data_IF_042746895941
#
_entry.id   IF_042746895941
#
_cell.length_a   1.000
_cell.length_b   1.000
_cell.length_c   1.000
_cell.angle_alpha   90.00
_cell.angle_beta   90.00
_cell.angle_gamma   90.00
#
_symmetry.space_group_name_H-M   'P 1'
#
loop_
_entity.id
_entity.type
_entity.pdbx_description
1 polymer ?
#
# COMPACT_ATOMS: atom_id res chain seq x y z
N UNK A 1 12.90 -3.67 29.51
CA UNK A 1 12.52 -4.41 28.34
C UNK A 1 10.68 -3.99 27.89
N UNK A 2 9.80 -3.50 28.07
CA UNK A 2 8.77 -3.74 27.90
C UNK A 2 8.60 -1.62 27.15
N UNK A 3 9.71 -0.87 27.91
CA UNK A 3 9.68 0.45 27.16
C UNK A 3 10.20 0.52 25.40
N UNK A 4 10.97 0.10 25.53
CA UNK A 4 11.57 -0.20 24.28
C UNK A 4 10.66 -0.23 23.13
N UNK A 5 9.87 -1.81 23.67
CA UNK A 5 8.91 -2.18 22.45
C UNK A 5 7.78 -1.05 22.53
N UNK A 6 7.25 -0.52 23.74
CA UNK A 6 5.98 0.46 23.49
C UNK A 6 6.79 1.57 22.64
N UNK A 7 8.18 2.08 22.81
CA UNK A 7 8.73 3.11 22.12
C UNK A 7 8.55 2.88 20.09
N UNK A 8 8.82 1.53 20.30
CA UNK A 8 8.81 0.99 19.19
C UNK A 8 7.43 0.82 18.63
N UNK A 9 6.43 0.06 18.84
CA UNK A 9 4.84 0.23 18.52
C UNK A 9 4.65 1.63 18.34
N UNK A 10 5.06 2.63 19.17
CA UNK A 10 4.24 4.09 18.94
C UNK A 10 3.30 4.22 19.42
N UNK A 11 1.85 4.87 18.66
CA UNK A 11 0.66 4.88 18.55
C UNK A 11 -0.14 2.95 18.06
N UNK A 12 0.49 2.15 18.00
CA UNK A 12 0.05 1.22 17.72
C UNK A 12 -1.23 0.44 18.94
N UNK A 13 -2.35 0.06 18.34
CA UNK A 13 -3.09 -0.46 19.69
C UNK A 13 -2.00 -2.02 19.92
N UNK A 14 -1.93 -2.45 21.38
CA UNK A 14 -1.09 -3.36 21.43
C UNK A 14 -1.75 -4.78 22.44
N UNK A 15 -1.91 -5.79 22.24
CA UNK A 15 -2.25 -6.56 23.02
C UNK A 15 -2.06 -6.55 24.38
N UNK A 16 -2.60 -6.31 25.33
CA UNK A 16 -2.04 -6.74 26.79
C UNK A 16 -3.09 -7.29 27.47
N UNK A 17 -2.85 -8.92 27.52
CA UNK A 17 -3.55 -9.90 28.17
C UNK A 17 -2.99 -10.61 29.21
N UNK A 18 -3.02 -10.63 30.12
CA UNK A 18 -2.18 -11.36 31.44
C UNK A 18 -0.70 -11.22 30.99
N UNK A 19 0.48 -11.89 30.89
CA UNK A 19 1.48 -11.82 30.62
C UNK A 19 1.81 -11.36 29.22
N UNK A 20 1.37 -11.39 28.11
CA UNK A 20 1.10 -10.86 27.12
C UNK A 20 1.02 -9.32 26.61
N UNK A 21 2.40 -8.93 26.36
CA UNK A 21 2.08 -7.54 25.71
C UNK A 21 3.14 -7.14 24.27
N UNK A 22 1.81 -7.74 23.40
CA UNK A 22 2.60 -7.85 21.88
C UNK A 22 1.79 -6.56 20.75
N UNK A 23 2.74 -6.39 20.27
CA UNK A 23 2.43 -5.36 18.95
C UNK A 23 1.42 -6.15 17.92
N UNK A 24 -0.07 -6.43 18.44
CA UNK A 24 -0.32 -7.36 17.83
C UNK A 24 -2.30 -7.05 18.12
N UNK A 25 -3.09 -6.82 17.32
CA UNK A 25 -4.45 -6.19 17.22
C UNK A 25 -5.51 -7.18 16.38
N UNK A 26 -6.54 -7.88 16.90
CA UNK A 26 -7.24 -8.11 16.21
C UNK A 26 -8.16 -6.79 15.13
N UNK A 27 -7.97 -6.72 14.34
CA UNK A 27 -8.87 -5.78 13.08
C UNK A 27 -10.39 -6.46 13.15
N UNK A 28 -10.29 -7.71 12.99
CA UNK A 28 -11.90 -8.48 13.14
C UNK A 28 -11.62 -9.48 14.12
N UNK A 29 -12.65 -9.98 14.32
CA UNK A 29 -12.69 -11.51 15.20
C UNK A 29 -11.73 -12.44 14.21
N UNK A 30 -11.34 -12.37 12.82
CA UNK A 30 -10.52 -13.91 12.39
C UNK A 30 -9.23 -12.85 12.04
N UNK A 31 -9.10 -11.66 11.83
CA UNK A 31 -8.22 -10.68 10.93
C UNK A 31 -6.89 -10.29 12.27
N UNK A 32 -6.10 -10.42 12.15
CA UNK A 32 -5.06 -10.02 13.47
C UNK A 32 -3.86 -9.76 12.29
N UNK A 33 -3.35 -8.46 12.79
CA UNK A 33 -2.74 -7.28 12.43
C UNK A 33 -1.61 -7.67 13.36
N UNK A 34 -0.31 -7.66 13.33
CA UNK A 34 1.01 -7.74 13.97
C UNK A 34 2.16 -6.97 13.19
N UNK A 35 3.54 -6.45 14.47
CA UNK A 35 4.78 -6.41 13.95
C UNK A 35 5.40 -7.66 13.39
N UNK A 36 6.57 -8.01 13.39
CA UNK A 36 7.68 -8.67 13.02
C UNK A 36 8.07 -9.49 14.39
N UNK A 37 7.51 -11.19 14.31
CA UNK A 37 8.08 -11.80 15.61
C UNK A 37 9.39 -11.78 15.39
N UNK A 38 10.20 -11.03 16.47
CA UNK A 38 11.71 -11.02 16.26
C UNK A 38 12.41 -12.01 17.25
N UNK A 39 13.67 -12.59 16.45
CA UNK A 39 14.17 -13.38 17.80
C UNK A 39 15.19 -12.90 18.09
N UNK A 40 16.21 -13.45 19.07
CA UNK A 40 17.02 -12.95 19.87
C UNK A 40 17.34 -11.56 20.42
N UNK A 41 17.78 -10.64 19.46
CA UNK A 41 17.96 -8.95 20.28
C UNK A 41 17.07 -8.06 19.88
N UNK A 42 16.70 -8.98 18.10
CA UNK A 42 15.40 -7.93 17.78
C UNK A 42 13.61 -8.18 18.53
N UNK A 43 13.63 -9.41 19.19
CA UNK A 43 12.66 -9.45 20.22
C UNK A 43 12.76 -8.56 21.35
N UNK A 44 13.67 -7.75 21.74
CA UNK A 44 14.01 -6.94 22.81
C UNK A 44 13.27 -5.12 22.59
N UNK A 45 13.18 -5.06 21.04
CA UNK A 45 12.44 -3.81 20.79
C UNK A 45 11.52 -4.19 19.62
N UNK A 46 10.71 -5.35 19.43
CA UNK A 46 9.93 -6.13 18.58
C UNK A 46 9.23 -7.09 19.49
N UNK A 47 8.18 -7.90 18.78
CA UNK A 47 7.27 -9.14 19.60
C UNK A 47 8.33 -9.97 19.77
N UNK A 48 8.79 -10.48 20.86
CA UNK A 48 9.14 -11.74 21.12
C UNK A 48 8.44 -12.92 20.27
N UNK A 49 9.58 -13.63 19.46
CA UNK A 49 8.79 -14.88 18.67
C UNK A 49 8.05 -15.80 19.33
N UNK A 50 8.97 -16.19 20.73
CA UNK A 50 8.29 -17.00 21.90
C UNK A 50 7.01 -16.54 22.36
N UNK A 51 6.73 -15.27 22.34
CA UNK A 51 5.31 -14.97 23.26
C UNK A 51 4.56 -15.27 22.10
N UNK A 52 4.99 -14.32 20.76
CA UNK A 52 3.96 -14.48 19.64
C UNK A 52 3.22 -15.93 19.47
N UNK A 53 4.61 -16.50 19.15
CA UNK A 53 4.30 -17.94 19.39
C UNK A 53 3.10 -18.78 20.67
N UNK A 54 3.40 -18.44 21.60
CA UNK A 54 2.90 -19.22 22.79
C UNK A 54 1.52 -18.44 22.68
N UNK A 55 1.46 -17.30 22.58
CA UNK A 55 0.17 -16.29 22.42
C UNK A 55 -1.07 -17.47 21.38
N UNK A 56 -0.61 -17.43 20.25
CA UNK A 56 -1.23 -17.76 19.35
C UNK A 56 -1.39 -19.50 19.42
N UNK A 57 -0.45 -20.36 19.87
CA UNK A 57 -0.82 -21.56 20.26
C UNK A 57 -1.75 -21.83 20.98
N UNK A 58 -1.72 -21.13 22.17
CA UNK A 58 -2.78 -21.25 23.18
C UNK A 58 -4.27 -20.80 22.76
N UNK A 59 -4.46 -19.76 22.17
CA UNK A 59 -6.00 -18.75 21.91
C UNK A 59 -6.39 -19.75 20.61
N UNK A 60 -5.37 -20.48 19.73
CA UNK A 60 -5.79 -20.52 17.85
C UNK A 60 -5.45 -21.95 17.52
N UNK A 61 -4.86 -22.76 18.75
CA UNK A 61 -4.60 -23.96 18.81
C UNK A 61 -3.47 -23.85 17.18
N UNK A 62 -3.99 -25.04 16.47
CA UNK A 62 -3.59 -25.26 14.14
C UNK A 62 -4.56 -24.32 13.91
N UNK A 63 -5.49 -23.69 14.29
CA UNK A 63 -6.53 -22.50 13.19
C UNK A 63 -5.97 -21.50 12.73
N UNK A 64 -4.36 -20.97 12.77
CA UNK A 64 -4.17 -19.71 12.77
C UNK A 64 -2.99 -20.27 11.87
N UNK A 65 -3.45 -18.86 10.22
CA UNK A 65 -2.39 -19.15 9.22
C UNK A 65 -1.69 -17.76 9.12
N UNK A 66 -0.33 -17.47 9.15
CA UNK A 66 0.50 -16.11 9.25
C UNK A 66 0.65 -16.09 7.45
N UNK A 67 0.80 -14.90 7.38
CA UNK A 67 1.27 -14.07 5.87
C UNK A 67 2.18 -13.06 6.65
N UNK A 68 4.00 -13.93 6.11
CA UNK A 68 4.88 -13.17 6.05
C UNK A 68 5.20 -11.78 5.24
N UNK A 69 4.67 -10.79 5.16
CA UNK A 69 4.90 -9.84 4.13
C UNK A 69 6.73 -9.63 4.12
N UNK A 70 7.50 -9.50 5.16
CA UNK A 70 8.32 -9.23 5.97
C UNK A 70 9.63 -9.36 4.66
N UNK A 71 9.65 -10.02 4.15
CA UNK A 71 10.83 -11.17 3.29
C UNK A 71 11.73 -11.69 4.23
N UNK A 72 11.81 -11.70 5.68
CA UNK A 72 12.77 -12.51 6.79
C UNK A 72 12.00 -13.72 7.25
N UNK A 73 13.18 -14.45 7.23
CA UNK A 73 12.62 -15.71 7.86
C UNK A 73 13.20 -15.55 9.03
N UNK A 74 12.12 -16.95 10.11
CA UNK A 74 12.22 -16.74 11.20
C UNK A 74 11.76 -18.39 11.92
N UNK A 75 11.96 -19.01 12.77
CA UNK A 75 12.10 -19.69 13.39
C UNK A 75 10.64 -20.68 13.61
N UNK A 76 10.20 -21.09 12.33
CA UNK A 76 8.48 -21.30 12.05
C UNK A 76 8.24 -22.39 13.06
N UNK A 77 9.27 -23.61 13.39
CA UNK A 77 8.89 -24.46 14.15
C UNK A 77 8.37 -24.49 15.47
N UNK A 78 7.83 -23.17 16.00
CA UNK A 78 7.55 -22.10 17.15
C UNK A 78 5.77 -21.78 17.15
N UNK A 79 5.33 -22.16 15.53
CA UNK A 79 4.21 -21.69 15.82
C UNK A 79 3.73 -23.00 14.76
N UNK A 80 2.02 -23.67 15.43
CA UNK A 80 1.66 -24.86 15.05
C UNK A 80 0.62 -24.68 14.15
N UNK A 81 0.54 -23.06 13.38
CA UNK A 81 -0.04 -22.70 12.24
C UNK A 81 1.04 -22.90 11.34
N UNK A 82 0.41 -22.22 9.70
CA UNK A 82 1.10 -22.62 8.90
C UNK A 82 1.33 -21.02 8.54
N UNK A 83 2.42 -20.82 7.77
CA UNK A 83 3.15 -19.92 7.59
C UNK A 83 3.10 -19.79 5.90
N UNK A 84 2.71 -18.59 5.62
CA UNK A 84 3.29 -18.46 4.07
C UNK A 84 3.70 -17.42 3.64
N UNK A 85 5.26 -17.50 3.08
CA UNK A 85 6.25 -16.82 2.92
C UNK A 85 6.92 -16.11 1.71
N UNK A 86 5.63 -16.35 0.46
CA UNK A 86 5.90 -16.41 -0.56
C UNK A 86 5.12 -14.90 -1.01
N UNK A 87 4.60 -13.74 -0.19
CA UNK A 87 3.98 -13.26 -0.48
C UNK A 87 4.54 -12.07 0.35
N UNK A 88 5.57 -11.67 -0.06
CA UNK A 88 6.78 -10.36 0.15
C UNK A 88 6.74 -9.87 -0.96
N UNK A 89 6.91 -8.06 -0.79
CA UNK A 89 7.47 -7.07 -2.02
C UNK A 89 8.59 -5.87 -0.48
N UNK A 90 9.52 -4.99 -1.40
CA UNK A 90 10.40 -4.56 -1.04
C UNK A 90 9.92 -3.10 0.05
N UNK A 91 9.93 -3.17 1.39
CA UNK A 91 9.40 -1.80 2.32
C UNK A 91 9.03 -0.75 1.58
N UNK A 92 7.84 -0.15 2.20
CA UNK A 92 7.50 1.22 0.89
C UNK A 92 7.50 1.22 0.16
N UNK A 93 7.42 -0.24 -1.22
CA UNK A 93 6.74 0.03 -2.25
C UNK A 93 5.19 -0.79 -2.30
N UNK A 94 4.74 -0.26 -3.71
CA UNK A 94 3.22 -0.82 -3.78
C UNK A 94 3.78 -2.48 -4.21
N UNK A 95 3.39 -3.43 -3.86
CA UNK A 95 2.61 -4.57 -4.07
C UNK A 95 2.59 -4.33 -5.06
N UNK A 96 2.70 -5.91 -6.32
CA UNK A 96 2.14 -6.24 -7.38
C UNK A 96 0.49 -6.83 -7.46
N UNK A 97 0.04 -6.34 -8.55
CA UNK A 97 -1.71 -6.26 -7.71
C UNK A 97 -2.09 -7.87 -7.96
N UNK A 98 -1.12 -8.62 -9.07
CA UNK A 98 -1.34 -10.13 -8.71
C UNK A 98 -1.26 -10.86 -7.18
N UNK A 99 0.25 -10.50 -6.42
CA UNK A 99 0.33 -11.10 -5.15
C UNK A 99 -0.97 -10.32 -4.29
N UNK A 100 -1.67 -9.28 -4.04
CA UNK A 100 -2.97 -8.76 -3.38
C UNK A 100 -3.73 -9.79 -3.58
N UNK A 101 -3.80 -10.27 -5.21
CA UNK A 101 -5.43 -11.11 -5.41
C UNK A 101 -4.98 -12.41 -5.06
N UNK A 102 -3.64 -12.46 -4.92
CA UNK A 102 -3.65 -14.14 -4.61
C UNK A 102 -3.65 -14.19 -2.69
N UNK A 103 -3.10 -13.30 -2.05
CA UNK A 103 -3.21 -13.35 -0.91
C UNK A 103 -4.34 -13.07 -0.34
N UNK A 104 -5.36 -12.65 -1.27
CA UNK A 104 -7.00 -12.14 -0.83
C UNK A 104 -7.69 -13.34 -1.23
N UNK A 105 -7.32 -13.75 -1.81
CA UNK A 105 -8.06 -15.45 -2.62
C UNK A 105 -7.85 -16.42 -1.36
N UNK A 106 -6.54 -16.18 -1.18
CA UNK A 106 -6.24 -17.03 -0.27
C UNK A 106 -6.36 -16.93 1.33
N UNK A 107 -6.76 -15.93 1.90
CA UNK A 107 -7.67 -15.61 3.13
C UNK A 107 -8.93 -16.44 3.20
N UNK A 108 -9.29 -15.45 1.74
CA UNK A 108 -11.27 -15.88 1.66
C UNK A 108 -10.81 -17.15 1.86
N UNK A 109 -10.37 -18.31 1.09
CA UNK A 109 -10.36 -19.90 1.18
C UNK A 109 -10.37 -20.51 2.65
N UNK A 110 -9.14 -19.78 3.48
CA UNK A 110 -8.95 -19.91 4.40
C UNK A 110 -10.19 -19.93 5.93
N UNK A 111 -10.53 -18.49 5.64
CA UNK A 111 -11.65 -18.42 6.38
C UNK A 111 -12.65 -19.00 6.13
N UNK A 112 -13.43 -18.94 4.72
CA UNK A 112 -14.25 -20.09 4.33
C UNK A 112 -14.29 -21.57 4.83
N UNK A 113 -13.13 -21.95 5.05
CA UNK A 113 -12.50 -23.32 5.14
C UNK A 113 -12.99 -24.14 6.42
N UNK A 114 -13.16 -23.34 7.61
CA UNK A 114 -12.99 -23.87 9.00
C UNK A 114 -13.73 -22.43 9.30
N UNK A 115 -14.84 -22.23 10.42
CA UNK A 115 -14.76 -21.61 11.37
C UNK A 115 -14.18 -20.68 12.16
N UNK A 116 -13.03 -21.74 13.09
CA UNK A 116 -12.16 -21.24 13.72
C UNK A 116 -11.34 -20.91 13.02
N UNK A 117 -11.11 -21.01 11.88
CA UNK A 117 -9.63 -20.28 11.25
C UNK A 117 -9.39 -18.60 10.70
N UNK A 118 -8.18 -18.53 11.51
CA UNK A 118 -8.01 -16.96 11.76
C UNK A 118 -6.83 -16.67 11.27
N UNK A 119 -6.62 -15.21 10.63
CA UNK A 119 -5.14 -15.11 9.49
C UNK A 119 -4.19 -14.06 10.40
N UNK A 120 -3.52 -13.82 10.50
CA UNK A 120 -1.92 -12.99 11.00
C UNK A 120 -1.31 -12.58 9.72
N UNK A 121 -1.38 -11.16 9.80
CA UNK A 121 -0.62 -10.65 8.61
C UNK A 121 0.40 -9.66 9.50
N UNK A 122 1.28 -10.09 9.03
CA UNK A 122 2.48 -9.14 9.51
C UNK A 122 3.46 -8.16 8.04
N UNK A 123 4.35 -7.44 8.41
CA UNK A 123 5.30 -6.87 7.87
C UNK A 123 6.44 -7.12 8.91
N UNK A 124 7.25 -5.88 9.00
CA UNK A 124 8.62 -5.36 9.68
C UNK A 124 7.40 -4.47 11.26
N UNK A 125 6.93 -3.22 10.63
CA UNK A 125 6.57 -2.66 11.50
C UNK A 125 4.80 -2.92 11.71
N UNK A 126 4.28 -3.75 10.80
CA UNK A 126 2.84 -4.01 10.90
C UNK A 126 1.73 -2.67 11.17
N UNK A 127 2.38 -1.94 10.03
CA UNK A 127 1.34 -0.82 9.50
C UNK A 127 1.39 -0.74 7.96
N UNK A 128 1.88 -0.26 7.13
CA UNK A 128 1.51 -0.06 5.68
C UNK A 128 1.53 -1.17 4.70
N UNK A 129 2.54 -2.18 4.50
CA UNK A 129 2.07 -3.31 3.99
C UNK A 129 0.74 -4.52 4.49
N UNK A 130 1.11 -4.65 5.76
CA UNK A 130 -0.05 -5.14 6.52
C UNK A 130 -1.41 -4.59 6.09
N UNK A 131 -1.50 -3.06 6.44
CA UNK A 131 -2.91 -2.32 6.17
C UNK A 131 -3.13 -2.79 5.46
N UNK A 132 -2.46 -2.44 3.65
CA UNK A 132 -2.53 -2.62 2.54
C UNK A 132 -3.26 -3.95 1.96
N UNK A 133 -2.61 -5.31 2.66
CA UNK A 133 -3.54 -6.40 2.74
C UNK A 133 -4.85 -6.06 2.71
N UNK A 134 -4.58 -5.89 4.40
CA UNK A 134 -5.75 -5.86 5.09
C UNK A 134 -7.30 -5.36 4.46
N UNK A 135 -6.88 -3.98 4.37
CA UNK A 135 -8.12 -3.18 2.99
C UNK A 135 -8.46 -3.72 1.84
N UNK A 136 -7.50 -4.54 1.50
CA UNK A 136 -8.03 -5.54 -0.03
C UNK A 136 -8.48 -6.34 0.11
N UNK A 137 -8.14 -6.95 1.48
CA UNK A 137 -9.04 -8.11 1.99
C UNK A 137 -10.55 -7.81 2.66
N UNK A 138 -10.57 -6.59 3.11
CA UNK A 138 -11.86 -6.10 3.66
C UNK A 138 -13.01 -5.64 3.07
N UNK A 139 -12.23 -5.13 1.78
CA UNK A 139 -13.10 -4.95 0.19
C UNK A 139 -13.18 -6.02 -0.43
N UNK A 140 -12.10 -7.17 -0.68
CA UNK A 140 -12.63 -8.49 -1.22
C UNK A 140 -13.52 -9.48 -0.70
N UNK A 141 -13.83 -9.42 0.68
CA UNK A 141 -14.86 -9.84 1.46
C UNK A 141 -15.83 -9.04 1.42
N UNK A 142 -16.15 -7.68 0.77
CA UNK A 142 -17.60 -7.36 0.62
C UNK A 142 -18.00 -6.33 1.66
N UNK A 143 -17.19 -6.38 3.21
CA UNK A 143 -17.85 -5.82 3.68
C UNK A 143 -17.44 -4.14 4.17
N UNK A 144 -16.86 -3.62 2.96
CA UNK A 144 -16.31 -2.00 2.47
C UNK A 144 -17.15 -1.84 1.06
N UNK A 145 -17.79 -0.80 1.02
CA UNK A 145 -18.01 -0.53 -0.89
C UNK A 145 -17.40 0.59 -1.05
N UNK A 146 -16.09 1.24 -0.26
CA UNK A 146 -15.11 2.26 -0.81
C UNK A 146 -13.86 2.01 0.07
N UNK A 147 -12.74 2.33 -0.38
CA UNK A 147 -11.56 2.18 -0.09
C UNK A 147 -11.13 3.31 1.24
N UNK A 148 -11.90 4.38 1.09
CA UNK A 148 -11.41 5.46 2.57
C UNK A 148 -12.03 4.83 3.98
N UNK A 149 -13.53 4.07 3.71
CA UNK A 149 -13.81 3.44 4.77
C UNK A 149 -13.19 2.03 5.65
N UNK A 150 -12.96 1.33 4.73
CA UNK A 150 -11.79 0.26 4.30
C UNK A 150 -10.38 0.79 5.43
N UNK A 151 -9.93 1.89 4.87
CA UNK A 151 -8.51 2.40 5.08
C UNK A 151 -8.61 2.74 6.87
N UNK A 152 -10.20 4.18 7.05
CA UNK A 152 -10.37 4.44 8.38
C UNK A 152 -10.54 3.07 9.62
N UNK A 153 -11.37 1.94 9.07
CA UNK A 153 -11.89 1.01 9.88
C UNK A 153 -10.35 0.68 10.25
N UNK A 154 -9.48 0.12 9.33
CA UNK A 154 -8.25 -0.70 9.49
C UNK A 154 -7.08 0.28 10.16
N UNK A 155 -7.13 1.95 10.22
CA UNK A 155 -6.48 2.93 11.04
C UNK A 155 -7.10 3.09 12.38
N UNK A 156 -8.23 3.34 12.68
CA UNK A 156 -9.19 3.20 14.01
C UNK A 156 -8.70 1.96 14.97
N UNK A 157 -8.70 0.65 14.31
CA UNK A 157 -8.37 -0.52 14.77
C UNK A 157 -7.47 -0.88 15.44
N UNK A 158 -6.06 -0.49 14.53
CA UNK A 158 -4.99 -0.55 14.34
C UNK A 158 -3.95 0.36 15.46
N UNK A 159 -4.59 1.88 15.43
CA UNK A 159 -4.00 2.61 16.25
C UNK A 159 -4.32 3.47 16.86
N UNK A 160 -3.78 4.02 17.94
CA UNK A 160 -4.63 4.94 18.90
C UNK A 160 -4.13 6.41 18.34
N UNK A 161 -5.38 7.26 18.29
CA UNK A 161 -5.62 8.62 17.64
C UNK A 161 -5.62 8.71 16.32
N UNK A 162 -6.12 9.92 15.88
CA UNK A 162 -6.46 10.27 14.80
C UNK A 162 -5.46 10.37 13.08
N UNK A 163 -5.52 9.82 12.70
CA UNK A 163 -5.42 9.88 10.96
C UNK A 163 -4.12 9.01 10.69
N UNK A 164 -3.96 8.09 11.50
CA UNK A 164 -2.82 6.92 11.02
C UNK A 164 -3.53 5.72 10.78
N UNK A 165 -3.23 5.73 9.75
CA UNK A 165 -3.73 4.21 8.48
C UNK A 165 -2.65 3.80 7.57
N UNK A 166 -2.68 2.86 6.66
CA UNK A 166 -1.93 2.94 5.47
C UNK A 166 -1.51 3.95 4.60
N UNK A 167 -0.73 5.27 4.99
CA UNK A 167 -0.60 6.55 5.00
C UNK A 167 0.36 6.97 3.40
N UNK A 168 0.91 5.60 3.14
CA UNK A 168 1.93 5.96 1.90
C UNK A 168 1.28 5.93 0.51
N UNK A 169 1.33 7.30 -0.59
CA UNK A 169 0.21 7.15 -1.16
C UNK A 169 0.26 6.46 -2.50
N UNK A 170 1.49 5.68 -2.92
CA UNK A 170 1.47 4.22 -3.80
C UNK A 170 0.80 2.84 -3.09
N UNK A 171 0.44 2.86 -1.71
CA UNK A 171 0.19 1.49 -1.06
C UNK A 171 -1.48 1.67 -1.09
N UNK A 172 -1.92 2.84 -0.71
CA UNK A 172 -3.51 3.94 -1.22
C UNK A 172 -3.84 3.42 -2.60
N UNK A 173 -2.59 3.80 -3.62
CA UNK A 173 -3.18 3.70 -4.90
C UNK A 173 -3.58 2.35 -5.50
N UNK A 174 -2.50 1.34 -4.73
CA UNK A 174 -2.40 0.03 -5.24
C UNK A 174 -4.03 -0.52 -4.57
N UNK A 175 -4.74 -0.30 -3.58
CA UNK A 175 -6.11 -0.19 -2.80
C UNK A 175 -7.08 -0.52 -3.51
N UNK A 176 -6.67 0.96 -4.18
CA UNK A 176 -7.89 1.61 -5.35
C UNK A 176 -7.39 1.19 -6.54
N UNK A 177 -6.79 0.25 -7.05
CA UNK A 177 -6.61 -0.42 -8.41
C UNK A 177 -6.97 -1.43 -8.57
N UNK A 178 -6.99 -2.52 -6.85
CA UNK A 178 -7.48 -3.60 -6.80
C UNK A 178 -8.84 -3.60 -6.83
N UNK A 179 -9.07 -2.17 -5.78
CA UNK A 179 -10.49 -2.08 -5.66
C UNK A 179 -11.57 -1.66 -6.70
N UNK A 180 -10.99 -1.38 -7.47
CA UNK A 180 -11.11 -1.07 -8.78
C UNK A 180 -11.43 -1.99 -9.91
N UNK A 181 -10.52 -2.91 -10.00
CA UNK A 181 -10.44 -4.40 -10.68
C UNK A 181 -11.64 -4.97 -9.94
N UNK A 182 -11.66 -5.49 -8.81
CA UNK A 182 -13.06 -6.08 -8.38
C UNK A 182 -14.71 -5.30 -9.00
N UNK A 183 -14.02 -4.45 -9.08
CA UNK A 183 -16.03 -3.90 -9.77
C UNK A 183 -15.76 -4.02 -11.09
N UNK A 184 -14.55 -4.54 -11.61
CA UNK A 184 -14.76 -4.22 -13.53
C UNK A 184 -15.40 -5.43 -14.11
N UNK A 185 -16.43 -5.47 -14.46
CA UNK A 185 -17.05 -6.71 -15.38
C UNK A 185 -16.61 -6.97 -16.80
N UNK A 186 -15.09 -6.50 -16.87
CA UNK A 186 -13.72 -6.71 -17.84
C UNK A 186 -13.22 -6.83 -17.79
N UNK A 187 -12.07 -7.80 -18.70
CA UNK A 187 -10.79 -8.28 -18.48
C UNK A 187 -9.86 -7.10 -18.65
N UNK A 188 -9.00 -7.04 -17.33
CA UNK A 188 -8.14 -5.84 -17.84
C UNK A 188 -6.55 -6.88 -18.32
N UNK A 189 -6.22 -5.70 -19.03
CA UNK A 189 -4.36 -6.08 -19.27
C UNK A 189 -3.54 -4.99 -19.45
N UNK A 190 -2.81 -5.04 -18.89
CA UNK A 190 -1.81 -3.86 -19.05
C UNK A 190 -1.03 -3.40 -20.25
N UNK A 191 -1.11 -1.97 -20.61
CA UNK A 191 -0.49 -1.27 -22.08
C UNK A 191 0.77 -1.40 -22.31
N UNK A 192 1.60 -1.31 -23.09
CA UNK A 192 2.85 -0.63 -23.60
C UNK A 192 2.73 0.71 -23.82
N UNK A 193 3.31 1.45 -23.00
CA UNK A 193 3.56 2.82 -23.13
C UNK A 193 4.94 3.02 -22.79
N UNK A 194 5.52 4.42 -23.08
CA UNK A 194 6.30 5.26 -23.48
C UNK A 194 5.94 6.77 -22.49
N UNK A 195 7.06 7.12 -21.28
CA UNK A 195 7.62 8.70 -21.03
C UNK A 195 7.61 9.38 -21.67
N UNK A 196 6.77 10.78 -22.54
CA UNK A 196 7.60 11.46 -23.21
C UNK A 196 8.59 12.08 -22.51
N UNK A 197 7.55 13.08 -21.32
CA UNK A 197 7.91 14.06 -20.65
C UNK A 197 7.56 13.70 -19.14
N UNK A 198 8.43 14.55 -18.39
CA UNK A 198 7.63 14.66 -16.89
C UNK A 198 8.25 16.03 -16.53
N UNK A 199 6.96 16.61 -15.88
CA UNK A 199 6.93 18.12 -15.79
C UNK A 199 6.82 18.07 -14.14
N UNK A 200 7.67 18.98 -13.48
CA UNK A 200 7.02 19.41 -12.35
C UNK A 200 6.32 20.90 -12.31
N UNK A 201 5.43 21.49 -11.91
CA UNK A 201 4.89 22.56 -11.13
C UNK A 201 5.22 23.15 -10.00
N UNK A 202 5.69 24.58 -9.67
CA UNK A 202 5.71 24.53 -8.58
C UNK A 202 7.06 25.48 -8.35
N UNK A 203 6.84 26.44 -7.18
CA UNK A 203 8.70 26.48 -6.71
C UNK A 203 9.60 25.36 -6.60
N UNK A 204 10.90 25.97 -7.20
CA UNK A 204 12.21 25.00 -7.30
C UNK A 204 12.14 24.78 -5.19
N UNK A 205 12.28 23.12 -5.20
CA UNK A 205 12.56 22.99 -3.66
C UNK A 205 14.18 23.46 -3.29
N UNK A 206 14.28 23.82 -2.36
CA UNK A 206 15.73 24.43 -1.67
C UNK A 206 15.89 23.26 -0.89
N UNK A 207 16.85 22.27 -1.67
CA UNK A 207 17.39 20.67 -1.26
C UNK A 207 18.61 21.05 -0.86
N UNK A 208 19.57 21.46 -1.92
CA UNK A 208 21.04 21.59 -1.49
C UNK A 208 21.41 22.49 -0.65
N UNK A 209 22.93 22.75 0.03
CA UNK A 209 23.04 23.62 1.13
C UNK A 209 23.20 25.28 0.30
N UNK A 210 23.62 25.36 -1.10
CA UNK A 210 23.20 26.38 -2.08
C UNK A 210 21.61 26.64 -1.84
N UNK A 211 20.70 25.94 -1.76
CA UNK A 211 19.44 26.79 -1.54
C UNK A 211 19.02 25.65 -3.42
N UNK A 212 19.73 24.98 -4.34
CA UNK A 212 19.71 24.91 -5.49
C UNK A 212 18.88 23.32 -5.51
N UNK A 213 18.41 23.26 -6.67
CA UNK A 213 18.16 21.68 -6.91
C UNK A 213 17.76 21.21 -8.33
N UNK A 214 18.74 20.31 -8.31
CA UNK A 214 19.17 19.75 -10.20
C UNK A 214 18.29 18.44 -9.70
N UNK A 215 17.15 18.05 -10.16
CA UNK A 215 16.43 17.11 -9.86
C UNK A 215 16.70 15.73 -11.56
N UNK A 216 16.56 14.52 -11.25
CA UNK A 216 16.47 13.98 -12.08
C UNK A 216 16.11 12.56 -11.65
N UNK A 217 15.59 11.99 -13.08
CA UNK A 217 14.55 10.93 -12.58
C UNK A 217 15.27 9.21 -12.43
N UNK A 218 14.83 8.13 -11.81
CA UNK A 218 15.14 6.98 -12.37
C UNK A 218 13.56 6.23 -12.41
N UNK A 219 13.66 5.75 -13.35
CA UNK A 219 12.40 4.69 -14.19
C UNK A 219 12.79 3.44 -13.71
N UNK A 220 11.98 2.47 -12.74
CA UNK A 220 12.08 0.78 -11.78
C UNK A 220 10.58 0.27 -12.27
N UNK A 221 11.59 -1.09 -13.25
CA UNK A 221 10.08 -2.05 -13.10
C UNK A 221 10.37 -2.79 -11.79
N UNK A 222 9.14 -2.93 -11.21
CA UNK A 222 9.23 -3.12 -9.74
C UNK A 222 9.11 -4.51 -9.95
N UNK A 223 8.92 -4.92 -10.94
CA UNK A 223 8.81 -7.03 -10.58
C UNK A 223 10.07 -6.95 -10.92
N UNK A 224 11.24 -6.40 -11.79
CA UNK A 224 12.39 -6.72 -11.83
C UNK A 224 13.21 -6.43 -10.56
N UNK A 225 13.16 -5.20 -10.26
CA UNK A 225 13.28 -4.27 -8.83
C UNK A 225 14.60 -3.97 -9.65
N UNK A 226 14.80 -3.36 -10.80
CA UNK A 226 16.14 -2.82 -11.75
C UNK A 226 15.73 -1.40 -12.39
N UNK A 227 16.28 -0.91 -12.30
CA UNK A 227 16.52 1.00 -12.73
C UNK A 227 16.68 0.24 -14.47
N UNK A 228 15.48 0.64 -15.40
CA UNK A 228 15.54 0.87 -16.12
C UNK A 228 16.25 1.91 -16.82
N UNK A 229 16.45 3.13 -16.69
CA UNK A 229 16.67 4.49 -16.66
C UNK A 229 16.83 5.27 -16.15
N UNK A 230 18.10 5.98 -16.10
CA UNK A 230 18.25 7.47 -15.07
C UNK A 230 18.45 8.31 -16.43
N UNK A 231 17.96 9.58 -15.67
CA UNK A 231 18.57 11.43 -16.57
C UNK A 231 19.57 11.93 -15.41
N UNK A 232 20.33 11.19 -15.16
CA UNK A 232 20.94 11.97 -13.66
C UNK A 232 22.01 12.65 -14.58
N UNK A 233 22.41 12.14 -16.19
CA UNK A 233 23.63 12.47 -16.88
C UNK A 233 23.52 14.16 -18.06
N UNK A 234 21.84 14.23 -17.95
CA UNK A 234 21.03 15.42 -18.02
C UNK A 234 20.76 16.03 -17.35
N UNK A 235 20.95 15.84 -16.13
CA UNK A 235 20.38 16.96 -14.65
C UNK A 235 20.48 17.76 -15.58
N UNK A 236 19.39 19.34 -15.31
CA UNK A 236 19.38 20.54 -15.32
C UNK A 236 18.83 20.86 -13.96
N UNK A 237 19.51 22.08 -13.81
CA UNK A 237 18.84 23.05 -12.54
C UNK A 237 17.15 23.63 -12.43
N UNK A 238 16.59 23.43 -11.40
CA UNK A 238 15.35 23.46 -11.57
C UNK A 238 15.12 25.37 -11.21
N UNK A 239 14.57 25.86 -11.89
CA UNK A 239 15.01 27.39 -12.10
C UNK A 239 12.94 27.99 -12.04
N UNK A 240 12.60 28.83 -11.48
CA UNK A 240 11.21 29.26 -11.35
C UNK A 240 10.39 28.79 -10.74
N UNK A 241 9.18 28.66 -12.02
CA UNK A 241 7.88 27.57 -11.43
C UNK A 241 7.34 26.13 -11.64
N UNK A 242 8.46 25.76 -12.92
CA UNK A 242 8.17 24.75 -13.57
C UNK A 242 9.80 23.88 -13.58
N UNK A 243 9.87 22.88 -14.03
CA UNK A 243 11.06 22.10 -14.50
C UNK A 243 10.38 20.78 -15.63
N UNK A 244 11.01 20.89 -16.79
CA UNK A 244 10.46 20.20 -17.35
C UNK A 244 11.68 19.01 -18.09
N UNK A 245 11.84 17.71 -17.45
CA UNK A 245 12.46 16.64 -17.91
C UNK A 245 12.23 15.62 -19.30
N UNK A 246 12.62 15.88 -20.56
CA UNK A 246 12.04 15.20 -21.52
C UNK A 246 13.25 14.00 -21.63
N UNK A 247 12.54 13.37 -22.19
CA UNK A 247 13.11 11.47 -21.89
C UNK A 247 13.73 11.46 -23.45
N UNK A 248 15.30 11.77 -23.82
CA UNK A 248 15.87 11.40 -25.09
C UNK A 248 15.62 10.02 -25.57
N UNK A 249 15.62 8.88 -24.60
CA UNK A 249 14.99 7.79 -25.27
C UNK A 249 13.89 7.36 -24.98
N UNK A 250 12.68 7.21 -25.86
CA UNK A 250 11.97 6.37 -25.60
C UNK A 250 11.75 4.54 -25.13
N UNK A 251 11.28 4.52 -23.83
CA UNK A 251 11.76 3.04 -23.01
C UNK A 251 10.03 2.59 -23.08
N UNK A 252 10.04 1.10 -23.43
CA UNK A 252 8.78 0.27 -23.53
C UNK A 252 8.83 0.27 -21.84
N UNK A 253 8.00 0.41 -21.82
CA UNK A 253 7.46 0.49 -20.53
C UNK A 253 5.92 -0.44 -19.72
N UNK A 254 5.45 -1.20 -19.44
CA UNK A 254 4.24 -2.46 -18.98
C UNK A 254 3.95 -2.29 -17.28
N UNK A 255 3.10 -2.65 -16.78
CA UNK A 255 2.30 -3.17 -15.14
C UNK A 255 3.21 -2.11 -14.67
N UNK A 256 3.36 -2.53 -13.46
CA UNK A 256 4.02 -1.42 -12.15
C UNK A 256 5.06 -1.09 -12.46
N UNK A 257 4.94 0.68 -12.51
CA UNK A 257 6.58 1.05 -13.05
C UNK A 257 6.71 2.13 -11.55
N UNK A 258 7.69 2.10 -10.83
CA UNK A 258 8.17 3.37 -9.92
C UNK A 258 9.05 4.14 -11.00
N UNK A 259 8.35 5.68 -10.51
CA UNK A 259 9.78 6.54 -10.83
C UNK A 259 9.95 7.31 -9.21
N UNK A 260 11.33 7.32 -9.44
CA UNK A 260 12.32 7.89 -8.34
C UNK A 260 12.76 9.01 -8.48
N UNK A 261 12.54 10.46 -7.78
CA UNK A 261 12.97 11.19 -8.07
C UNK A 261 14.21 11.62 -7.05
N UNK A 262 15.08 12.00 -7.63
CA UNK A 262 16.17 12.60 -6.73
C UNK A 262 16.87 13.85 -7.03
N UNK A 263 17.56 14.30 -6.18
CA UNK A 263 18.08 15.72 -6.50
C UNK A 263 19.89 15.57 -6.75
N UNK A 264 20.37 15.70 -7.58
CA UNK A 264 21.93 15.49 -7.77
C UNK A 264 22.69 16.58 -6.77
N UNK A 265 23.34 16.12 -5.86
CA UNK A 265 24.24 16.97 -4.90
C UNK A 265 25.86 16.29 -5.01
N UNK A 266 26.60 17.74 -4.76
CA UNK A 266 28.53 17.51 -5.16
C UNK A 266 28.78 16.31 -4.51
N UNK A 267 28.54 15.45 -3.03
CA UNK A 267 29.23 14.77 -2.60
C UNK A 267 27.80 13.26 -2.80
N UNK A 268 26.91 13.53 -2.51
CA UNK A 268 25.16 12.14 -2.79
C UNK A 268 24.87 12.91 -2.98
N UNK A 269 23.54 12.11 -3.93
CA UNK A 269 22.40 12.34 -4.21
C UNK A 269 21.32 12.72 -3.41
N UNK A 270 20.56 12.96 -2.89
CA UNK A 270 19.28 13.41 -2.50
C UNK A 270 17.97 12.80 -2.46
N UNK A 271 16.98 11.61 -1.99
CA UNK A 271 15.91 11.62 -2.52
C UNK A 271 15.01 12.56 -2.34
N UNK A 272 13.87 12.96 -3.31
CA UNK A 272 13.27 14.04 -3.48
C UNK A 272 11.71 13.79 -2.72
N UNK A 273 11.28 12.41 -3.93
CA UNK A 273 10.28 11.67 -3.81
C UNK A 273 9.90 10.58 -4.77
N UNK A 274 9.13 10.11 -4.69
CA UNK A 274 8.67 9.41 -5.46
C UNK A 274 7.54 8.27 -6.21
N UNK A 275 6.60 8.07 -6.98
CA UNK A 275 5.59 7.93 -6.91
C UNK A 275 5.30 6.59 -7.96
N UNK A 276 4.47 5.85 -8.27
CA UNK A 276 4.10 4.74 -8.69
C UNK A 276 2.08 4.45 -9.61
N UNK A 277 2.67 3.97 -10.69
CA UNK A 277 1.88 3.03 -11.27
C UNK A 277 1.61 2.32 -11.97
N UNK A 278 0.46 1.54 -12.37
CA UNK A 278 0.46 0.40 -13.40
C UNK A 278 0.13 1.11 -14.55
N UNK A 279 0.35 0.46 -15.51
CA UNK A 279 -0.24 0.41 -17.23
C UNK A 279 -0.87 0.12 -17.20
N UNK A 280 -1.92 -0.46 -16.80
CA UNK A 280 -3.42 -0.96 -17.08
C UNK A 280 -4.36 -0.06 -16.50
N UNK A 281 -4.11 1.48 -16.09
CA UNK A 281 -4.62 2.32 -15.22
C UNK A 281 -4.70 3.94 -15.84
N UNK A 282 -3.54 3.90 -16.58
CA UNK A 282 -2.90 4.91 -17.06
C UNK A 282 -3.65 5.99 -17.93
N UNK A 283 -3.69 6.82 -17.73
CA UNK A 283 -4.17 8.02 -19.18
C UNK A 283 -3.05 8.55 -19.68
N UNK A 284 -3.05 8.98 -20.53
CA UNK A 284 -2.46 9.42 -21.36
C UNK A 284 -1.90 10.80 -21.14
N UNK A 285 -2.44 11.91 -20.00
CA UNK A 285 -1.77 12.56 -19.31
C UNK A 285 -2.38 12.03 -17.85
N UNK A 286 -1.41 12.45 -16.83
CA UNK A 286 -1.63 11.82 -15.13
C UNK A 286 -1.21 13.12 -14.56
N UNK A 287 -1.75 13.56 -13.43
CA UNK A 287 -1.25 14.56 -12.81
C UNK A 287 -1.22 14.01 -11.37
N UNK A 288 -0.02 14.07 -10.59
CA UNK A 288 0.28 13.50 -9.35
C UNK A 288 0.48 15.23 -8.36
N UNK A 289 -0.89 15.37 -7.75
CA UNK A 289 -0.23 16.25 -6.41
C UNK A 289 0.12 16.04 -5.19
N UNK A 290 0.85 17.11 -4.60
CA UNK A 290 2.16 16.71 -3.59
C UNK A 290 1.40 15.46 -2.25
N UNK A 291 0.27 15.38 -2.00
CA UNK A 291 -0.17 14.39 -1.54
C UNK A 291 -0.46 13.21 -1.95
N UNK A 292 -0.30 13.15 -2.94
CA UNK A 292 0.04 11.39 -3.78
C UNK A 292 1.56 11.30 -3.85
N UNK A 293 2.22 11.96 -3.46
CA UNK A 293 4.07 11.75 -3.66
C UNK A 293 4.20 10.83 -2.69
N UNK A 294 4.93 10.06 -2.83
CA UNK A 294 5.95 9.52 -1.77
C UNK A 294 7.58 9.95 -0.97
N UNK A 295 7.65 9.56 0.16
CA UNK A 295 6.86 9.52 1.46
C UNK A 295 5.47 10.75 1.79
N UNK A 296 4.77 10.07 2.67
CA UNK A 296 3.55 10.90 2.65
C UNK A 296 4.03 12.44 3.36
N UNK A 297 4.94 12.07 3.94
CA UNK A 297 5.95 13.38 4.61
C UNK A 297 5.77 14.39 3.92
N UNK A 298 6.41 14.53 2.42
CA UNK A 298 6.56 15.25 1.73
C UNK A 298 5.83 16.51 1.45
N UNK A 299 4.32 16.27 1.50
CA UNK A 299 3.39 17.50 1.49
C UNK A 299 3.69 18.25 3.14
N UNK A 300 4.62 18.20 3.81
CA UNK A 300 4.32 18.88 5.01
C UNK A 300 5.72 19.50 4.91
N UNK A 301 7.05 19.14 4.27
CA UNK A 301 8.35 19.41 4.11
C UNK A 301 8.02 20.86 3.52
N UNK A 302 8.40 22.06 4.53
CA UNK A 302 8.83 23.28 4.34
C UNK A 302 9.63 23.56 2.67
N UNK A 303 10.21 22.91 2.30
CA UNK A 303 11.30 22.40 1.24
C UNK A 303 10.38 22.97 0.15
N UNK A 304 9.00 22.33 -0.55
CA UNK A 304 8.44 22.07 -1.06
C UNK A 304 7.33 22.81 -1.06
N UNK A 305 6.90 23.47 -2.55
CA UNK A 305 5.58 24.04 -2.70
C UNK A 305 4.67 23.42 -2.22
N UNK A 306 3.38 23.80 -1.59
CA UNK A 306 2.38 23.23 -0.95
C UNK A 306 1.05 22.85 -2.31
N UNK A 307 1.45 23.68 -3.97
CA UNK A 307 0.54 23.60 -4.74
C UNK A 307 1.89 22.37 -5.55
N UNK A 308 2.93 22.20 -5.48
CA UNK A 308 3.85 21.14 -6.18
C UNK A 308 2.90 19.99 -6.29
N UNK A 309 3.23 20.04 -7.90
CA UNK A 309 2.46 19.04 -8.81
C UNK A 309 3.41 18.53 -9.96
N UNK A 310 3.13 16.90 -9.73
CA UNK A 310 3.92 16.32 -11.54
C UNK A 310 2.93 16.20 -12.54
N UNK A 311 3.48 16.24 -13.26
CA UNK A 311 2.49 15.98 -14.79
C UNK A 311 3.43 15.00 -16.00
N UNK A 312 2.80 14.02 -16.21
CA UNK A 312 3.34 12.87 -16.99
C UNK A 312 3.07 13.06 -18.51
N UNK A 313 3.60 12.98 -19.46
CA UNK A 313 2.72 12.89 -21.02
C UNK A 313 3.39 11.67 -21.41
N UNK A 314 2.29 11.10 -21.89
CA UNK A 314 2.33 9.05 -21.96
C UNK A 314 1.80 8.92 -23.49
N UNK A 315 3.21 7.99 -24.15
CA UNK A 315 2.17 8.12 -25.29
C UNK A 315 1.93 6.51 -25.06
N UNK A 316 1.50 5.55 -25.82
CA UNK A 316 0.53 4.56 -25.55
C UNK A 316 0.65 4.00 -27.41
N UNK A 317 0.54 2.46 -27.23
CA UNK A 317 0.50 2.02 -28.68
C UNK A 317 -0.65 2.14 -29.14
N UNK A 318 -1.01 3.01 -30.24
CA UNK A 318 -2.13 3.09 -31.28
C UNK A 318 -3.13 1.80 -31.52
N UNK A 319 -2.01 0.83 -31.74
CA UNK A 319 -2.71 -0.41 -32.08
C UNK A 319 -3.39 -1.07 -31.06
N UNK A 320 -3.00 -1.46 -29.81
CA UNK A 320 -4.03 -2.30 -28.96
C UNK A 320 -3.74 -1.62 -27.45
N UNK A 321 -3.74 -0.48 -27.40
CA UNK A 321 -3.81 0.38 -25.78
C UNK A 321 -5.61 -0.22 -25.39
N UNK A 322 -6.16 0.15 -26.18
CA UNK A 322 -8.04 0.03 -26.04
C UNK A 322 -8.22 -1.88 -25.86
N UNK A 323 -7.33 -2.43 -25.78
CA UNK A 323 -7.59 -4.35 -26.03
C UNK A 323 -7.09 -4.85 -24.44
N UNK A 324 -8.04 -5.39 -24.02
CA UNK A 324 -8.07 -5.94 -22.90
C UNK A 324 -7.62 -7.40 -22.54
N UNK A 325 -7.10 -7.74 -23.59
CA UNK A 325 -6.25 -9.64 -23.39
C UNK A 325 -5.14 -9.16 -24.01
N UNK A 326 -4.24 -10.26 -23.73
CA UNK A 326 -2.69 -10.69 -24.04
C UNK A 326 -3.21 -11.14 -25.73
N UNK A 327 -4.09 -12.05 -26.12
CA UNK A 327 -4.34 -12.49 -27.74
C UNK A 327 -4.82 -11.35 -28.71
N UNK A 328 -5.28 -10.72 -27.99
CA UNK A 328 -5.86 -8.95 -29.19
C UNK A 328 -4.36 -8.02 -29.20
N UNK A 329 -3.62 -8.34 -28.44
CA UNK A 329 -2.21 -6.94 -28.67
C UNK A 329 -1.40 -7.60 -29.66
N UNK A 330 -0.79 -6.19 -30.49
CA UNK A 330 -0.58 -6.35 -31.83
C UNK A 330 1.25 -6.76 -31.69
N UNK A 331 1.56 -7.65 -32.33
CA UNK A 331 2.90 -8.06 -32.84
C UNK A 331 4.33 -7.23 -32.09
N UNK A 332 4.02 -6.05 -32.40
CA UNK A 332 5.12 -5.40 -31.46
C UNK A 332 5.13 -5.43 -29.92
N UNK A 333 3.77 -4.84 -29.48
CA UNK A 333 3.15 -4.81 -27.79
C UNK A 333 3.85 -6.70 -27.39
N UNK A 334 3.29 -7.74 -27.78
CA UNK A 334 2.70 -9.10 -27.54
C UNK A 334 4.84 -9.14 -26.32
N UNK A 335 6.10 -9.17 -27.60
CA UNK A 335 7.19 -9.34 -26.63
C UNK A 335 7.23 -9.04 -25.46
N UNK A 336 6.95 -8.04 -25.12
CA UNK A 336 7.27 -6.64 -23.81
C UNK A 336 6.07 -7.27 -22.32
N UNK A 337 4.96 -7.75 -23.42
CA UNK A 337 3.64 -8.13 -22.24
C UNK A 337 3.93 -9.90 -22.14
N UNK A 338 4.69 -10.40 -22.78
CA UNK A 338 4.42 -12.06 -22.77
C UNK A 338 4.75 -12.19 -20.55
N UNK A 339 5.50 -11.69 -20.37
CA UNK A 339 5.93 -11.93 -18.88
C UNK A 339 4.95 -11.00 -18.06
N UNK A 340 3.98 -10.89 -18.32
CA UNK A 340 2.91 -10.39 -17.70
C UNK A 340 1.66 -11.10 -17.86
N UNK A 341 1.62 -12.05 -18.99
CA UNK A 341 0.62 -12.97 -19.45
C UNK A 341 -0.34 -13.71 -18.30
N UNK A 342 0.64 -14.69 -17.34
CA UNK A 342 0.32 -15.51 -16.52
C UNK A 342 -0.78 -14.58 -15.29
N UNK A 343 0.36 -13.68 -14.85
CA UNK A 343 -0.13 -12.69 -13.71
C UNK A 343 -1.50 -12.15 -14.32
N UNK A 344 -1.60 -11.87 -15.22
CA UNK A 344 -2.82 -10.92 -15.61
C UNK A 344 -3.81 -11.88 -15.49
N UNK A 345 -3.55 -12.92 -16.36
CA UNK A 345 -4.55 -14.47 -16.68
C UNK A 345 -4.82 -14.98 -15.12
N UNK A 346 -4.20 -14.70 -14.13
CA UNK A 346 -4.94 -15.28 -12.88
C UNK A 346 -5.07 -14.48 -11.55
N UNK A 347 -4.92 -12.67 -12.44
CA UNK A 347 -6.04 -11.70 -11.68
C UNK A 347 -7.46 -11.82 -12.57
N UNK A 348 -7.66 -11.67 -13.60
CA UNK A 348 -8.48 -12.10 -14.70
C UNK A 348 -9.77 -13.42 -14.05
N UNK A 349 -9.17 -14.64 -13.68
CA UNK A 349 -9.82 -15.81 -13.28
C UNK A 349 -9.61 -15.44 -11.78
N UNK A 350 -9.19 -14.79 -11.16
CA UNK A 350 -10.05 -14.53 -9.99
C UNK A 350 -11.19 -13.84 -9.94
N UNK A 351 -10.90 -12.70 -10.59
CA UNK A 351 -12.03 -11.65 -10.83
C UNK A 351 -13.37 -12.40 -11.65
N UNK A 352 -13.55 -12.80 -12.53
CA UNK A 352 -14.21 -13.49 -13.14
C UNK A 352 -15.29 -14.74 -12.47
N UNK A 353 -14.55 -15.21 -11.42
CA UNK A 353 -15.02 -16.16 -10.18
C UNK A 353 -15.48 -15.55 -9.11
N UNK A 354 -14.96 -14.00 -9.43
CA UNK A 354 -14.97 -13.54 -7.66
C UNK A 354 -16.67 -13.35 -7.53
N UNK A 355 -17.50 -13.39 -6.85
CA UNK A 355 -19.15 -13.38 -6.51
C UNK A 355 -18.99 -12.50 -5.11
N UNK A 356 -19.10 -11.74 -4.66
CA UNK A 356 -19.42 -10.23 -3.97
C UNK A 356 -20.22 -10.92 -2.82
N UNK A 357 -19.65 -11.11 -1.65
CA UNK A 357 -20.57 -12.35 -0.42
C UNK A 357 -21.33 -11.20 -0.07
N UNK A 358 -22.72 -11.40 0.48
CA UNK A 358 -23.90 -10.55 1.03
C UNK A 358 -22.82 -10.08 3.02
N UNK A 359 -23.47 -8.87 3.47
CA UNK A 359 -23.52 -8.53 4.42
C UNK A 359 -23.65 -9.19 5.36
N UNK A 360 -24.29 -10.08 5.35
CA UNK A 360 -24.65 -11.86 6.72
C UNK A 360 -23.67 -12.57 6.26
N UNK A 361 -23.18 -12.93 4.76
CA UNK A 361 -22.10 -13.95 4.57
C UNK A 361 -20.86 -13.05 5.38
N UNK A 362 -20.31 -11.92 4.90
CA UNK A 362 -19.32 -11.38 5.44
C UNK A 362 -18.81 -10.73 6.86
N UNK A 363 -20.48 -10.88 7.45
CA UNK A 363 -20.40 -10.56 8.87
C UNK A 363 -20.15 -11.95 9.71
N UNK A 364 -20.67 -12.92 8.88
CA UNK A 364 -20.29 -14.66 9.27
C UNK A 364 -18.86 -14.80 9.36
N UNK A 365 -18.28 -14.14 8.14
CA UNK A 365 -17.01 -14.79 7.22
C UNK A 365 -16.12 -14.03 8.54
N UNK A 366 -15.91 -12.80 8.78
CA UNK A 366 -15.02 -11.56 9.49
C UNK A 366 -15.56 -11.88 10.87
N UNK A 367 -16.55 -11.70 11.51
CA UNK A 367 -17.07 -11.66 13.15
C UNK A 367 -17.70 -12.46 14.27
N UNK A 368 -17.90 -13.78 12.59
CA UNK A 368 -18.07 -14.71 13.58
C UNK A 368 -19.90 -14.53 13.61
N UNK A 369 -20.67 -13.79 14.47
CA UNK A 369 -21.75 -13.33 14.90
C UNK A 369 -22.06 -11.95 14.52
N UNK A 370 -23.20 -11.17 14.64
CA UNK A 370 -23.81 -9.52 14.18
C UNK A 370 -23.33 -8.89 15.20
N UNK A 371 -23.16 -9.66 17.02
CA UNK A 371 -23.04 -8.41 18.15
C UNK A 371 -21.48 -8.21 17.72
N UNK A 372 -20.68 -9.23 17.52
CA UNK A 372 -19.33 -9.09 17.16
C UNK A 372 -18.82 -7.84 16.25
N UNK A 373 -19.78 -7.38 15.16
CA UNK A 373 -19.54 -6.82 14.39
C UNK A 373 -19.48 -5.10 14.64
N UNK A 374 -18.07 -5.00 14.37
CA UNK A 374 -17.85 -3.07 15.02
C UNK A 374 -17.86 -2.19 14.55
N UNK A 375 -17.81 -2.44 12.79
CA UNK A 375 -17.84 -1.59 11.88
C UNK A 375 -18.79 -0.26 12.06
N UNK A 376 -19.50 -0.48 12.08
CA UNK A 376 -19.96 0.90 12.43
C UNK A 376 -20.40 1.94 13.72
N UNK A 377 -19.79 1.02 14.72
CA UNK A 377 -19.45 1.89 16.31
C UNK A 377 -18.03 2.68 15.16
N UNK A 378 -17.48 1.80 14.98
CA UNK A 378 -15.96 2.71 14.73
C UNK A 378 -15.98 3.94 13.67
N UNK A 379 -16.89 3.50 13.01
CA UNK A 379 -16.98 4.55 11.66
C UNK A 379 -18.00 5.58 12.29
N UNK A 380 -18.75 5.66 13.13
CA UNK A 380 -19.56 6.29 13.37
C UNK A 380 -19.43 7.58 14.55
N UNK A 381 -17.70 7.15 15.30
CA UNK A 381 -16.84 8.22 15.92
C UNK A 381 -16.63 9.07 15.05
N UNK A 382 -16.74 9.05 13.94
CA UNK A 382 -16.20 10.03 12.66
C UNK A 382 -17.06 11.21 12.69
N UNK A 383 -18.50 11.11 12.28
CA UNK A 383 -19.24 12.14 12.30
C UNK A 383 -19.81 13.22 13.86
N UNK A 384 -19.36 12.57 14.94
CA UNK A 384 -19.25 13.08 16.21
C UNK A 384 -18.47 14.31 16.35
N UNK A 385 -17.34 13.20 15.76
CA UNK A 385 -15.53 14.30 16.24
C UNK A 385 -15.34 14.85 15.01
N UNK A 386 -15.85 15.06 13.98
CA UNK A 386 -15.82 15.79 12.61
C UNK A 386 -16.90 17.12 12.80
N UNK A 387 -18.50 16.71 13.68
CA UNK A 387 -18.91 18.10 13.72
C UNK A 387 -18.69 18.84 15.07
N UNK A 388 -17.73 17.81 16.17
CA UNK A 388 -17.58 18.80 17.05
C UNK A 388 -15.96 19.40 16.95
N UNK A 389 -15.07 18.69 15.80
CA UNK A 389 -13.42 19.97 15.27
C UNK A 389 -14.76 21.30 14.73
N UNK A 390 -15.89 20.90 13.56
CA UNK A 390 -15.87 22.23 13.01
C UNK A 390 -17.18 23.39 14.09
N UNK A 391 -17.55 22.76 15.58
CA UNK A 391 -17.96 23.41 16.56
C UNK A 391 -16.69 24.18 17.19
N UNK A 392 -16.10 23.33 17.51
CA UNK A 392 -14.87 24.08 18.28
C UNK A 392 -13.97 25.05 17.19
N UNK A 393 -14.09 25.03 16.15
CA UNK A 393 -12.99 25.89 14.70
C UNK A 393 -14.31 27.55 14.66
N UNK A 394 -15.48 27.31 15.31
CA UNK A 394 -16.62 28.36 14.79
C UNK A 394 -16.48 29.38 16.23
N UNK A 395 -16.58 28.38 17.36
CA UNK A 395 -16.26 29.30 18.98
C UNK A 395 -14.86 29.58 18.81
N UNK A 396 -13.52 29.24 18.19
CA UNK A 396 -12.86 30.06 18.59
C UNK A 396 -12.62 31.17 17.75
N UNK A 397 -13.18 31.17 16.63
CA UNK A 397 -13.55 32.66 15.80
C UNK A 397 -14.76 33.32 16.54
N UNK A 398 -15.43 33.14 16.79
CA UNK A 398 -16.53 33.89 17.34
C UNK A 398 -16.04 34.55 18.68
N UNK A 399 -14.78 34.37 19.49
CA UNK A 399 -14.06 34.83 20.19
C UNK A 399 -12.69 35.30 20.37
N UNK A 400 -12.67 35.69 19.10
CA UNK A 400 -11.75 36.77 18.33
C UNK A 400 -12.27 38.14 17.83
N UNK A 401 -13.66 37.92 17.67
CA UNK A 401 -14.30 39.15 17.18
C UNK A 401 -14.54 40.27 18.31
#
# INVERSE_FOLDING_TARGET
MDYLRQKVSGKKNRLKEGNFNLDLTYITQRIIAMSLPGEGFEGLYRNPIDQVAQYLNERHKEDYFIFNLSGKSYDESKFKGLIFKDYFWKDHHSPSLNVLFDICLQIHNILKANDENVVVIHCLAGKGRTGTVICCYLLYSGRFNNVNDALNYYGKKRFHGEGLSVNQPCQIKYIEYFYNLLNMNTRVFPNLIQIQSISFYGKSPQININGQCYPFIEIIDVKKDSVLYSTKQISKKYEGQSHHIILPVQIPLVADILINVKNYGALKDSKMFRFSFNTAFIEKHITYQINELDPSQIQDDSRFDKKFRVELEIEECRLCSNLNSFEKKCELCKPHLSGHQETWGRINEIINRYVKPTDIQTTQLLFRTKENDDVESILKDQVLELTNSQIFKVQLHDQQQ
#
